data_IF_289103703812
#
_entry.id   IF_289103703812
#
_cell.length_a   1.000
_cell.length_b   1.000
_cell.length_c   1.000
_cell.angle_alpha   90.00
_cell.angle_beta   90.00
_cell.angle_gamma   90.00
#
_symmetry.space_group_name_H-M   'P 1'
#
loop_
_entity.id
_entity.type
_entity.pdbx_description
1 polymer ?
#
# COMPACT_ATOMS: atom_id res chain seq x y z
N UNK A 1 -6.80 13.44 -34.68
CA UNK A 1 -5.34 12.88 -34.44
C UNK A 1 -4.72 13.68 -33.07
N UNK A 2 -5.01 13.04 -32.02
CA UNK A 2 -3.68 13.84 -30.78
C UNK A 2 -2.34 13.51 -31.16
N UNK A 3 -1.71 14.66 -30.66
CA UNK A 3 -0.67 14.80 -30.90
C UNK A 3 0.15 14.04 -29.33
N UNK A 4 1.63 13.73 -30.09
CA UNK A 4 2.42 12.73 -29.47
C UNK A 4 2.63 13.99 -27.61
N UNK A 5 3.18 15.13 -28.17
CA UNK A 5 3.15 16.29 -27.23
C UNK A 5 2.16 16.37 -26.56
N UNK A 6 0.90 16.42 -26.99
CA UNK A 6 -0.11 17.06 -25.92
C UNK A 6 -0.08 15.52 -25.05
N UNK A 7 -0.24 13.92 -25.25
CA UNK A 7 -0.23 12.92 -24.71
C UNK A 7 1.41 13.40 -23.47
N UNK A 8 1.99 13.47 -23.54
CA UNK A 8 3.25 13.90 -22.52
C UNK A 8 3.07 14.48 -21.91
N UNK A 9 3.01 16.05 -21.99
CA UNK A 9 2.40 17.20 -21.71
C UNK A 9 1.83 16.49 -20.35
N UNK A 10 0.44 16.16 -20.75
CA UNK A 10 -0.54 15.74 -19.83
C UNK A 10 -0.07 14.67 -18.87
N UNK A 11 1.14 13.41 -19.15
CA UNK A 11 1.29 12.48 -18.65
C UNK A 11 2.56 13.09 -17.34
N UNK A 12 3.29 14.00 -18.11
CA UNK A 12 4.47 14.81 -16.85
C UNK A 12 3.98 15.44 -16.09
N UNK A 13 2.93 16.24 -16.62
CA UNK A 13 2.24 17.11 -15.79
C UNK A 13 1.33 16.46 -14.50
N UNK A 14 0.94 14.92 -14.58
CA UNK A 14 0.30 14.25 -13.63
C UNK A 14 1.74 13.48 -12.46
N UNK A 15 2.73 13.45 -12.95
CA UNK A 15 4.07 12.53 -12.49
C UNK A 15 4.70 13.97 -11.97
N UNK A 16 4.39 15.04 -11.91
CA UNK A 16 5.31 16.15 -11.53
C UNK A 16 4.40 16.58 -10.07
N UNK A 17 3.23 15.72 -9.84
CA UNK A 17 2.40 15.47 -8.47
C UNK A 17 2.61 14.64 -7.91
N UNK A 18 3.10 13.76 -7.98
CA UNK A 18 3.04 12.60 -7.18
C UNK A 18 3.56 11.37 -7.70
N UNK A 19 4.30 10.16 -8.18
CA UNK A 19 4.83 8.70 -7.89
C UNK A 19 3.00 8.84 -8.38
N UNK A 20 2.80 8.27 -9.44
CA UNK A 20 1.50 6.91 -10.26
C UNK A 20 2.59 5.62 -10.73
N UNK A 21 1.70 4.78 -10.90
CA UNK A 21 2.26 3.28 -11.53
C UNK A 21 1.53 3.71 -12.76
N UNK A 22 2.36 2.78 -13.27
CA UNK A 22 2.20 2.58 -15.26
C UNK A 22 0.37 2.37 -15.04
N UNK A 23 -0.07 1.34 -14.63
CA UNK A 23 -1.78 0.98 -14.80
C UNK A 23 -2.49 1.99 -14.01
N UNK A 24 -2.11 3.13 -13.31
CA UNK A 24 -2.94 4.28 -12.73
C UNK A 24 -2.69 5.08 -13.98
N UNK A 25 -2.24 5.78 -14.55
CA UNK A 25 -2.11 6.36 -15.98
C UNK A 25 -2.10 6.28 -16.99
N UNK A 26 -2.35 5.04 -17.35
CA UNK A 26 -3.47 4.02 -18.33
C UNK A 26 -5.00 3.71 -17.95
N UNK A 27 -4.87 3.55 -17.15
CA UNK A 27 -6.27 3.72 -16.51
C UNK A 27 -7.04 4.90 -16.44
N UNK A 28 -6.16 5.72 -15.96
CA UNK A 28 -6.97 7.44 -15.91
C UNK A 28 -7.40 8.19 -17.69
N UNK A 29 -6.09 7.39 -18.33
CA UNK A 29 -6.59 8.47 -19.97
C UNK A 29 -7.00 7.05 -20.87
N UNK A 30 -7.43 6.51 -20.19
CA UNK A 30 -8.26 4.94 -21.36
C UNK A 30 -9.28 5.83 -22.26
N UNK A 31 -9.95 6.75 -22.11
CA UNK A 31 -10.90 7.21 -22.61
C UNK A 31 -10.47 8.12 -23.35
N UNK A 32 -9.54 8.77 -22.87
CA UNK A 32 -8.58 10.36 -23.70
C UNK A 32 -7.64 9.78 -24.75
N UNK A 33 -7.04 8.98 -24.35
CA UNK A 33 -6.31 8.95 -25.30
C UNK A 33 -6.09 7.43 -26.21
N UNK A 34 -5.28 7.60 -27.38
CA UNK A 34 -5.27 5.89 -27.66
C UNK A 34 -4.26 4.85 -27.00
N UNK A 35 -4.72 4.22 -27.04
CA UNK A 35 -3.65 2.95 -26.00
C UNK A 35 -2.47 2.42 -26.57
N UNK A 36 -1.95 2.48 -27.81
CA UNK A 36 -0.98 2.83 -28.31
C UNK A 36 0.23 3.93 -28.31
N UNK A 37 -0.43 4.97 -28.31
CA UNK A 37 0.28 6.05 -28.25
C UNK A 37 0.85 6.33 -26.98
N UNK A 38 -0.45 6.09 -25.93
CA UNK A 38 -0.03 6.35 -25.15
C UNK A 38 1.12 5.83 -23.84
N UNK A 39 0.92 4.13 -24.45
CA UNK A 39 2.48 3.08 -23.98
C UNK A 39 3.31 3.60 -24.11
N UNK A 40 3.74 4.17 -25.99
CA UNK A 40 4.59 4.52 -26.44
C UNK A 40 5.42 5.78 -25.52
N UNK A 41 4.72 7.02 -25.20
CA UNK A 41 4.47 7.66 -24.41
C UNK A 41 5.35 7.34 -23.14
N UNK A 42 4.50 6.44 -22.54
CA UNK A 42 4.54 5.84 -21.03
C UNK A 42 6.22 5.15 -20.86
N UNK A 43 6.54 4.10 -21.81
CA UNK A 43 7.79 3.76 -22.39
C UNK A 43 8.59 4.67 -22.37
N UNK A 44 8.74 6.39 -22.89
CA UNK A 44 10.02 6.98 -23.24
C UNK A 44 9.80 7.95 -21.47
N UNK A 45 8.87 7.86 -21.10
CA UNK A 45 8.99 8.74 -19.57
C UNK A 45 9.96 7.41 -18.63
N UNK A 46 9.39 6.22 -18.54
CA UNK A 46 10.04 5.47 -17.88
C UNK A 46 11.17 5.45 -18.50
N UNK A 47 11.83 5.36 -19.24
CA UNK A 47 13.20 5.23 -20.06
C UNK A 47 13.99 6.72 -19.39
N UNK A 48 13.14 7.85 -19.41
CA UNK A 48 13.83 8.76 -19.06
C UNK A 48 13.36 9.31 -17.70
N UNK A 49 13.35 8.07 -16.53
CA UNK A 49 13.12 7.71 -15.09
C UNK A 49 11.85 8.95 -14.95
N UNK A 50 11.10 9.59 -15.72
CA UNK A 50 9.92 10.02 -14.78
C UNK A 50 8.59 9.19 -14.40
N UNK A 51 8.59 8.56 -15.05
CA UNK A 51 7.60 7.09 -14.46
C UNK A 51 8.50 5.96 -13.98
N UNK A 52 7.91 5.48 -12.56
CA UNK A 52 9.00 4.23 -12.01
C UNK A 52 8.03 3.56 -10.80
N UNK A 53 7.71 2.21 -11.73
CA UNK A 53 6.79 1.24 -10.86
C UNK A 53 6.96 0.79 -9.44
N UNK A 54 8.77 1.08 -9.55
CA UNK A 54 9.53 0.58 -8.21
C UNK A 54 9.42 2.03 -7.18
N UNK A 55 9.81 3.10 -7.48
CA UNK A 55 9.48 3.80 -6.76
C UNK A 55 8.11 4.59 -6.07
N UNK A 56 7.10 4.37 -6.84
CA UNK A 56 5.49 3.94 -6.42
C UNK A 56 5.39 3.13 -5.83
N UNK A 57 5.98 1.90 -5.89
CA UNK A 57 5.58 0.75 -4.77
C UNK A 57 5.90 1.08 -3.94
N UNK A 58 7.43 1.60 -3.46
CA UNK A 58 8.30 1.97 -2.22
C UNK A 58 7.73 3.12 -1.61
N UNK A 59 6.95 3.87 -2.02
CA UNK A 59 5.82 4.82 -1.18
C UNK A 59 4.86 4.58 -1.01
N UNK A 60 4.04 3.53 -1.97
CA UNK A 60 2.92 2.68 -1.32
C UNK A 60 3.42 1.90 -0.09
N UNK A 61 3.94 0.68 -0.26
CA UNK A 61 4.47 0.32 1.01
C UNK A 61 4.60 0.81 2.39
N UNK A 62 4.92 2.27 2.51
CA UNK A 62 6.09 3.14 3.05
C UNK A 62 4.58 3.41 3.44
N UNK A 63 3.80 4.23 2.72
CA UNK A 63 2.71 5.35 3.49
C UNK A 63 1.60 3.76 4.02
N UNK A 64 0.92 2.93 3.58
CA UNK A 64 0.77 1.63 3.72
C UNK A 64 1.14 1.02 5.55
N UNK A 65 2.13 1.16 5.55
CA UNK A 65 2.59 0.31 6.55
C UNK A 65 2.42 1.44 8.46
N UNK A 66 2.80 2.83 7.69
CA UNK A 66 2.53 3.99 8.27
C UNK A 66 1.50 4.47 8.81
N UNK A 67 0.12 3.98 7.93
CA UNK A 67 -1.25 4.27 8.42
C UNK A 67 -2.00 3.08 8.95
N UNK A 68 -1.08 2.00 9.38
CA UNK A 68 -1.55 0.23 10.39
C UNK A 68 -2.00 -0.36 9.18
N UNK A 69 -1.73 -0.78 7.90
CA UNK A 69 -1.99 -2.01 7.34
C UNK A 69 -0.85 -2.89 7.34
N UNK A 70 -1.33 -4.19 7.18
CA UNK A 70 -0.86 -4.96 7.41
C UNK A 70 -0.10 -6.02 6.04
N UNK A 71 0.17 -6.45 5.98
CA UNK A 71 1.26 -7.13 4.32
C UNK A 71 0.20 -7.16 3.64
N UNK A 72 -0.90 -8.30 4.26
CA UNK A 72 -1.63 -8.89 2.93
C UNK A 72 -2.76 -7.51 2.33
N UNK A 73 -2.99 -6.58 2.90
CA UNK A 73 -3.64 -5.28 2.73
C UNK A 73 -2.68 -4.38 1.31
N UNK A 74 -1.71 -4.18 2.09
CA UNK A 74 -0.17 -3.61 0.94
C UNK A 74 -0.27 -3.97 -0.20
N UNK A 75 -0.28 -6.03 -0.12
CA UNK A 75 -0.35 -6.12 -1.48
C UNK A 75 -1.57 -6.67 -2.32
N UNK A 76 -2.77 -6.41 -1.78
CA UNK A 76 -3.96 -6.15 -2.55
C UNK A 76 -3.99 -4.95 -3.09
N UNK A 77 -3.41 -3.94 -2.19
CA UNK A 77 -3.66 -2.56 -3.03
C UNK A 77 -2.62 -2.44 -4.25
N UNK A 78 -1.86 -2.76 -3.69
CA UNK A 78 -0.89 -2.96 -4.84
C UNK A 78 -0.85 -3.30 -6.78
N UNK A 79 -1.78 -4.30 -6.21
CA UNK A 79 -2.31 -5.51 -7.76
C UNK A 79 -3.26 -4.96 -7.96
N UNK A 80 -3.87 -4.04 -7.12
CA UNK A 80 -5.04 -2.86 -7.94
C UNK A 80 -4.60 -1.82 -8.59
N UNK A 81 -3.84 -1.72 -8.15
CA UNK A 81 -2.78 -0.38 -8.92
C UNK A 81 -1.99 -1.43 -10.33
N UNK A 82 -1.80 -2.15 -10.45
CA UNK A 82 -1.09 -2.63 -11.70
C UNK A 82 -0.20 -3.49 -10.90
N UNK A 83 0.81 -3.05 -9.68
CA UNK A 83 1.80 -3.45 -9.34
C UNK A 83 2.11 -5.06 -9.62
N UNK A 84 3.26 -5.47 -10.15
CA UNK A 84 3.74 -6.95 -9.92
C UNK A 84 3.79 -7.37 -8.53
N UNK A 85 3.39 -9.06 -8.09
CA UNK A 85 3.54 -9.50 -6.95
C UNK A 85 4.78 -9.56 -6.10
N UNK A 86 6.08 -9.36 -7.07
CA UNK A 86 7.32 -9.53 -7.15
C UNK A 86 8.27 -8.25 -6.75
N UNK A 87 7.53 -7.22 -7.51
CA UNK A 87 7.69 -5.86 -7.26
C UNK A 87 7.39 -5.60 -5.56
N UNK A 88 6.38 -5.59 -5.25
CA UNK A 88 5.32 -5.45 -4.34
C UNK A 88 6.73 -6.27 -3.07
N UNK A 89 7.16 -7.75 -3.21
CA UNK A 89 7.15 -8.37 -2.32
C UNK A 89 8.81 -7.64 -1.93
N UNK A 90 9.70 -7.28 -3.04
CA UNK A 90 10.61 -6.98 -2.92
C UNK A 90 10.77 -5.46 -2.23
N UNK A 91 10.13 -4.27 -2.65
CA UNK A 91 9.87 -3.18 -1.61
C UNK A 91 9.59 -3.70 0.03
N UNK A 92 8.49 -4.51 -0.08
CA UNK A 92 8.50 -5.08 1.59
C UNK A 92 9.65 -4.88 2.04
N UNK A 93 10.44 -6.42 1.92
CA UNK A 93 11.61 -7.25 2.38
C UNK A 93 12.62 -6.19 2.69
N UNK A 94 12.83 -5.24 1.66
CA UNK A 94 13.98 -4.05 1.61
C UNK A 94 13.62 -2.96 2.82
N UNK A 95 12.50 -2.64 2.77
CA UNK A 95 12.07 -2.06 4.32
C UNK A 95 12.04 -2.35 5.33
N UNK A 96 12.60 -3.59 5.65
CA UNK A 96 12.52 -4.69 6.35
C UNK A 96 11.53 -4.35 7.70
N UNK A 97 10.40 -3.85 7.03
CA UNK A 97 9.19 -4.29 8.61
C UNK A 97 8.93 -4.92 9.69
N UNK A 98 8.96 -4.53 10.83
CA UNK A 98 8.41 -5.27 11.96
C UNK A 98 6.80 -5.48 11.95
N UNK A 99 5.76 -5.95 11.50
CA UNK A 99 4.95 -6.25 11.40
C UNK A 99 4.32 -7.00 12.64
N UNK A 100 4.50 -7.12 13.71
CA UNK A 100 3.99 -7.52 14.93
C UNK A 100 4.03 -6.31 15.94
N UNK A 101 5.21 -5.30 15.43
CA UNK A 101 5.06 -4.18 16.17
C UNK A 101 4.28 -3.01 15.62
N UNK A 102 4.15 -3.09 14.01
CA UNK A 102 2.94 -2.29 13.43
C UNK A 102 1.73 -2.50 14.00
N UNK A 103 1.19 -3.85 14.20
CA UNK A 103 0.27 -4.33 14.84
C UNK A 103 -0.13 -4.00 16.19
N UNK A 104 0.75 -4.27 16.99
CA UNK A 104 1.19 -3.79 18.50
C UNK A 104 0.52 -2.08 18.59
N UNK A 105 1.33 -1.61 17.97
CA UNK A 105 1.33 -0.15 17.97
C UNK A 105 -0.13 0.38 17.79
N UNK A 106 -0.77 -0.33 16.22
CA UNK A 106 -2.43 -0.15 16.45
C UNK A 106 -3.40 -0.77 16.95
N UNK A 107 -2.67 -1.32 17.40
CA UNK A 107 -3.61 -1.92 18.76
C UNK A 107 -4.41 -0.80 19.79
N UNK A 108 -2.89 -0.88 20.01
CA UNK A 108 -2.64 0.72 21.27
C UNK A 108 -3.72 1.54 21.31
N UNK A 109 -3.26 2.63 19.76
CA UNK A 109 -3.55 3.83 19.65
C UNK A 109 -5.22 3.52 19.32
N UNK A 110 -5.53 2.29 19.26
CA UNK A 110 -7.04 2.64 18.71
C UNK A 110 -7.90 2.07 20.24
N UNK A 111 -7.26 1.13 21.14
CA UNK A 111 -8.18 0.33 22.02
C UNK A 111 -7.76 1.24 23.42
N UNK A 112 -6.49 1.83 23.20
CA UNK A 112 -6.04 2.35 24.28
C UNK A 112 -5.76 1.56 25.79
N UNK A 113 -6.71 1.16 25.93
CA UNK A 113 -6.44 0.02 27.19
C UNK A 113 -6.45 -1.55 27.15
N UNK A 114 -5.96 -2.43 28.04
CA UNK A 114 -6.12 -3.82 27.78
C UNK A 114 -7.17 -4.68 27.45
N UNK A 115 -7.65 -5.54 27.35
CA UNK A 115 -9.02 -6.37 27.38
C UNK A 115 -8.17 -7.76 28.19
N UNK A 116 -9.13 -7.67 28.84
CA UNK A 116 -9.30 -9.37 30.12
C UNK A 116 -9.79 -9.98 28.78
N UNK A 117 -8.86 -11.32 28.78
CA UNK A 117 -8.74 -11.99 27.36
C UNK A 117 -10.32 -12.84 27.17
N UNK A 118 -10.17 -13.00 28.80
CA UNK A 118 -11.79 -13.72 28.98
C UNK A 118 -13.24 -13.04 28.52
N UNK A 119 -12.97 -11.52 28.02
CA UNK A 119 -13.94 -11.15 27.47
C UNK A 119 -13.99 -11.50 26.08
N UNK A 120 -14.32 -12.40 25.47
CA UNK A 120 -14.52 -12.70 24.32
C UNK A 120 -15.52 -12.06 23.00
N UNK A 121 -15.89 -11.47 23.45
CA UNK A 121 -16.38 -9.64 22.85
C UNK A 121 -15.92 -9.30 22.35
N UNK A 122 -14.73 -8.41 23.05
CA UNK A 122 -14.27 -7.59 23.38
C UNK A 122 -12.70 -7.83 22.75
N UNK A 123 -11.80 -9.37 22.83
CA UNK A 123 -11.33 -9.94 21.97
C UNK A 123 -11.84 -10.27 20.35
N UNK A 124 -12.78 -10.95 20.00
CA UNK A 124 -13.02 -11.10 18.83
C UNK A 124 -13.43 -9.75 17.89
N UNK A 125 -13.28 -8.56 18.93
CA UNK A 125 -13.58 -7.04 18.27
C UNK A 125 -12.25 -6.63 17.97
N UNK A 126 -10.90 -7.24 18.60
CA UNK A 126 -10.03 -6.29 18.55
C UNK A 126 -9.16 -7.35 17.17
N UNK A 127 -9.81 -8.71 17.26
CA UNK A 127 -8.82 -9.51 16.60
C UNK A 127 -9.68 -9.17 14.85
N UNK A 128 -10.80 -9.01 14.94
CA UNK A 128 -11.69 -8.41 13.60
C UNK A 128 -11.08 -7.03 13.11
N UNK A 129 -10.94 -6.36 13.29
CA UNK A 129 -10.52 -5.12 13.22
C UNK A 129 -8.89 -5.41 12.74
N UNK A 130 -8.07 -5.84 13.21
CA UNK A 130 -6.95 -6.34 12.84
C UNK A 130 -6.37 -6.97 11.78
N UNK A 131 -7.47 -8.35 11.28
CA UNK A 131 -7.66 -8.93 10.62
C UNK A 131 -8.06 -8.05 9.63
N UNK A 132 -9.29 -6.87 9.43
CA UNK A 132 -9.64 -6.45 8.74
C UNK A 132 -8.74 -5.42 8.05
N UNK A 133 -7.62 -4.89 9.07
CA UNK A 133 -6.20 -4.33 8.35
C UNK A 133 -5.21 -4.85 7.81
N UNK A 134 -4.83 -6.12 7.26
CA UNK A 134 -4.44 -7.10 6.44
C UNK A 134 -3.25 -7.56 7.37
N UNK A 135 -3.57 -7.48 8.35
CA UNK A 135 -2.55 -8.49 9.41
C UNK A 135 -2.98 -9.75 9.91
N UNK A 136 -1.65 -10.85 9.91
CA UNK A 136 -1.88 -11.84 10.12
C UNK A 136 -2.73 -12.28 11.75
N UNK A 137 -3.20 -13.40 11.67
CA UNK A 137 -3.62 -13.83 13.16
C UNK A 137 -2.57 -13.75 14.14
N UNK A 138 -1.20 -14.51 14.05
CA UNK A 138 -0.52 -14.25 14.79
C UNK A 138 -0.38 -13.02 15.20
N UNK A 139 0.42 -12.26 14.15
CA UNK A 139 0.32 -10.62 14.32
C UNK A 139 -0.48 -10.08 15.21
N UNK A 140 -2.13 -10.42 14.97
CA UNK A 140 -3.26 -9.73 15.67
C UNK A 140 -3.01 -10.45 16.92
N UNK A 141 -3.16 -11.82 17.34
CA UNK A 141 -2.97 -12.04 18.67
C UNK A 141 -1.93 -11.45 19.72
N UNK A 142 -0.48 -11.22 19.27
CA UNK A 142 0.81 -10.73 19.64
C UNK A 142 0.58 -9.95 20.21
N UNK A 143 -0.62 -8.59 19.02
CA UNK A 143 -1.07 -7.08 19.47
C UNK A 143 -2.23 -6.87 20.44
N UNK A 144 -2.98 -8.24 20.59
CA UNK A 144 -3.80 -8.11 21.67
C UNK A 144 -3.01 -8.03 23.12
N UNK A 145 -2.02 -9.61 23.30
CA UNK A 145 -1.38 -9.92 24.13
C UNK A 145 -0.37 -8.81 24.70
N UNK A 146 0.20 -7.93 24.02
CA UNK A 146 0.92 -6.97 24.32
C UNK A 146 0.55 -5.53 24.97
N UNK A 147 -0.99 -5.30 24.58
CA UNK A 147 -1.18 -4.12 25.26
C UNK A 147 -1.35 -4.50 26.58
N UNK A 148 -2.26 -5.56 26.79
CA UNK A 148 -2.45 -5.87 28.46
C UNK A 148 -1.49 -6.23 29.21
N UNK A 149 0.14 -6.48 28.53
CA UNK A 149 1.23 -6.46 29.41
C UNK A 149 1.58 -4.67 29.96
N UNK A 150 1.46 -3.95 28.85
CA UNK A 150 1.70 -2.52 29.38
C UNK A 150 1.25 -2.24 29.82
N UNK A 151 -0.65 -2.88 30.44
CA UNK A 151 -1.11 -2.04 31.61
C UNK A 151 -0.91 -2.88 32.75
N UNK A 152 -0.27 -3.48 33.09
CA UNK A 152 -0.38 -4.07 34.19
C UNK A 152 0.78 -3.29 35.35
#
# INVERSE_FOLDING_TARGET
MQSEAEIRSAVISLLARREYSRAEIEHKYRDKYDAVQLASVLDQCQANGYQSDQRFAEMLVRSKAGQGYGLLRILQDGKRKGLSETLLKDCIREQALDWFELAASLCQRKFKEGVDTQDRKLYEKRMRYLLSRGFSYEQAKYAINSVNSDTE
#
